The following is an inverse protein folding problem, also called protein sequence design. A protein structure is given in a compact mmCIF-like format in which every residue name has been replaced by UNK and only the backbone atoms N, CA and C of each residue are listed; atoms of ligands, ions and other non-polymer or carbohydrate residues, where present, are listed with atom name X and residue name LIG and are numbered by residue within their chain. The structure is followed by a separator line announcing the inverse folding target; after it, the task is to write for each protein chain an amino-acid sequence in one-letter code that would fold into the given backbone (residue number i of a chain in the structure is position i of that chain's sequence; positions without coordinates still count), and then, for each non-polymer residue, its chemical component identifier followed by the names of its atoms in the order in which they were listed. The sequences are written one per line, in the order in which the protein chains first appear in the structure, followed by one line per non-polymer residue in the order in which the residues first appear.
data_IF_755018674998
#
_entry.id   IF_755018674998
#
_cell.length_a   1.000
_cell.length_b   1.000
_cell.length_c   1.000
_cell.angle_alpha   90.00
_cell.angle_beta   90.00
_cell.angle_gamma   90.00
#
_symmetry.space_group_name_H-M   'P 1'
#
loop_
_entity.id
_entity.type
_entity.pdbx_description
1 polymer ?
#
# COMPACT_ATOMS: atom_id res chain seq x y z
N UNK A 1 14.34 -14.02 0.91
CA UNK A 1 14.98 -14.26 -0.14
C UNK A 1 14.40 -13.71 -1.82
N UNK A 2 14.38 -13.65 -2.50
CA UNK A 2 14.03 -13.17 -4.11
C UNK A 2 13.63 -14.14 -4.66
N UNK A 3 12.32 -14.07 -5.79
CA UNK A 3 11.53 -15.06 -5.95
C UNK A 3 11.86 -15.19 -7.20
N UNK A 4 13.16 -15.23 -7.65
CA UNK A 4 13.87 -15.84 -8.72
C UNK A 4 14.83 -16.79 -7.85
N UNK A 5 15.02 -18.02 -8.67
CA UNK A 5 16.08 -19.13 -8.11
C UNK A 5 17.45 -18.85 -7.94
N UNK A 6 17.92 -18.54 -9.16
CA UNK A 6 19.39 -18.34 -9.01
C UNK A 6 20.27 -16.87 -9.51
N UNK A 7 21.36 -16.78 -9.24
CA UNK A 7 22.08 -15.48 -9.12
C UNK A 7 21.99 -14.13 -8.27
N UNK A 8 22.90 -13.29 -8.53
CA UNK A 8 22.53 -12.13 -7.82
C UNK A 8 22.58 -11.23 -9.15
N UNK A 9 21.36 -10.01 -8.95
CA UNK A 9 21.31 -9.11 -9.70
C UNK A 9 22.16 -8.10 -9.62
N UNK A 10 23.43 -7.53 -8.34
CA UNK A 10 24.04 -7.17 -8.27
C UNK A 10 23.26 -5.97 -7.24
N UNK A 11 24.08 -4.71 -7.93
CA UNK A 11 23.48 -3.48 -7.10
C UNK A 11 22.34 -3.10 -7.87
N UNK A 12 21.01 -2.93 -7.24
CA UNK A 12 20.02 -2.16 -7.51
C UNK A 12 19.75 -1.29 -7.43
N UNK A 13 18.80 -0.22 -8.01
CA UNK A 13 18.15 1.17 -7.53
C UNK A 13 16.85 0.99 -6.70
N UNK A 14 15.83 1.45 -6.04
CA UNK A 14 14.91 1.51 -5.64
C UNK A 14 13.54 1.70 -6.61
N UNK A 15 13.73 1.82 -7.69
CA UNK A 15 13.15 1.96 -9.12
C UNK A 15 12.90 0.02 -9.44
N UNK A 16 14.16 0.12 -10.45
CA UNK A 16 14.31 -1.52 -9.83
C UNK A 16 13.62 -2.65 -9.61
N UNK A 17 14.15 -2.21 -8.07
CA UNK A 17 12.87 -3.51 -6.88
C UNK A 17 11.65 -3.21 -6.93
N UNK A 18 10.97 -1.75 -7.09
CA UNK A 18 9.43 -1.82 -6.79
C UNK A 18 8.84 -2.74 -8.54
N UNK A 19 9.75 -2.08 -9.41
CA UNK A 19 9.64 -2.95 -10.72
C UNK A 19 9.52 -4.56 -10.95
N UNK A 20 10.69 -5.16 -10.18
CA UNK A 20 11.05 -6.48 -10.45
C UNK A 20 10.49 -6.98 -8.78
N UNK A 21 10.24 -6.73 -7.95
CA UNK A 21 9.30 -6.97 -6.91
C UNK A 21 10.28 -7.47 -6.17
N UNK A 22 11.66 -6.95 -5.55
CA UNK A 22 12.21 -7.56 -4.93
C UNK A 22 12.42 -7.66 -3.31
N UNK A 23 12.36 -8.50 -2.90
CA UNK A 23 12.37 -8.58 -1.57
C UNK A 23 13.20 -8.38 -0.58
N UNK A 24 14.21 -8.85 -1.39
CA UNK A 24 15.99 -8.54 -0.40
C UNK A 24 16.08 -6.76 -0.41
N UNK A 25 15.99 -6.10 -1.34
CA UNK A 25 15.72 -4.56 -1.44
C UNK A 25 14.73 -4.14 -0.81
N UNK A 26 12.96 -3.95 -0.53
CA UNK A 26 12.28 -3.72 0.27
C UNK A 26 12.79 -4.03 1.92
N UNK A 27 13.26 -4.79 2.34
CA UNK A 27 13.72 -5.72 3.51
C UNK A 27 14.85 -4.61 3.94
N UNK A 28 15.93 -4.45 3.00
CA UNK A 28 16.80 -3.90 3.20
C UNK A 28 16.74 -1.86 3.28
N UNK A 29 15.53 -1.57 2.97
CA UNK A 29 14.94 -0.27 2.80
C UNK A 29 14.34 0.21 3.99
N UNK A 30 13.20 -1.33 4.52
CA UNK A 30 13.02 -1.00 5.74
C UNK A 30 13.63 -0.69 7.23
N UNK A 31 14.64 -1.61 6.83
CA UNK A 31 15.84 -1.40 8.20
C UNK A 31 16.43 -0.60 8.02
N UNK A 32 16.80 0.53 6.87
CA UNK A 32 17.07 1.52 6.59
C UNK A 32 16.44 2.75 7.03
N UNK A 33 15.35 3.10 7.26
CA UNK A 33 14.15 4.15 7.44
C UNK A 33 13.94 3.35 8.78
N UNK A 34 13.71 1.93 9.54
CA UNK A 34 13.02 1.66 10.45
C UNK A 34 11.58 1.24 10.19
N UNK A 35 11.45 -0.28 10.62
CA UNK A 35 10.40 -0.61 10.63
C UNK A 35 9.20 0.31 11.45
N UNK A 36 9.22 0.98 12.52
CA UNK A 36 8.27 1.90 13.14
C UNK A 36 7.99 3.14 12.31
N UNK A 37 9.22 3.73 11.10
CA UNK A 37 8.57 4.92 10.39
C UNK A 37 7.46 4.57 9.63
N UNK A 38 7.82 2.84 9.11
CA UNK A 38 7.16 2.57 7.91
C UNK A 38 5.48 2.11 8.44
N UNK A 39 5.61 1.41 10.01
CA UNK A 39 4.36 1.31 10.73
C UNK A 39 3.65 2.80 10.38
N UNK A 40 4.04 3.97 11.32
CA UNK A 40 3.88 4.63 11.30
C UNK A 40 2.90 5.17 10.33
N UNK A 41 3.89 5.33 8.69
CA UNK A 41 3.29 6.04 7.69
C UNK A 41 2.01 5.34 7.35
N UNK A 42 1.88 3.86 7.66
CA UNK A 42 0.73 3.35 7.10
C UNK A 42 -0.67 3.08 8.24
N UNK A 43 -0.80 3.52 9.31
CA UNK A 43 -1.48 3.98 9.88
C UNK A 43 -2.17 5.85 9.73
N UNK A 44 -1.01 6.30 8.90
CA UNK A 44 -1.64 7.73 8.76
C UNK A 44 -1.82 7.35 6.82
N UNK A 45 -1.92 6.27 6.29
CA UNK A 45 -2.63 5.98 5.14
C UNK A 45 -3.93 5.28 5.36
N UNK A 46 -4.11 5.28 6.62
CA UNK A 46 -5.83 4.94 7.29
C UNK A 46 -5.99 3.75 7.43
N UNK A 47 -4.68 2.66 7.51
CA UNK A 47 -4.57 0.92 8.00
C UNK A 47 -4.91 0.98 9.08
N UNK A 48 -6.03 0.25 9.67
CA UNK A 48 -6.64 0.26 10.89
C UNK A 48 -6.27 -1.14 11.47
N UNK A 49 -5.97 -2.15 10.77
CA UNK A 49 -6.02 -3.35 11.40
C UNK A 49 -4.62 -3.69 11.69
N UNK A 50 -3.44 -2.93 11.40
CA UNK A 50 -2.10 -3.19 12.05
C UNK A 50 -2.01 -3.37 13.49
N UNK A 51 -0.82 -4.28 13.68
CA UNK A 51 -0.87 -4.42 15.60
C UNK A 51 0.82 -4.06 15.77
N UNK A 52 0.67 -3.93 17.27
CA UNK A 52 1.91 -3.41 18.09
C UNK A 52 1.67 -4.18 18.84
N UNK A 53 2.15 -5.19 19.43
CA UNK A 53 2.30 -6.00 20.43
C UNK A 53 0.66 -6.77 20.69
N UNK A 54 -0.09 -7.46 19.62
CA UNK A 54 -1.11 -8.37 20.70
C UNK A 54 -1.15 -9.69 20.72
N UNK A 55 -1.70 -10.13 21.87
CA UNK A 55 -1.86 -11.75 21.89
C UNK A 55 -2.66 -12.54 21.46
N UNK A 56 -1.48 -13.31 20.31
CA UNK A 56 -2.53 -14.33 19.53
C UNK A 56 -2.01 -15.69 19.91
N UNK A 57 -2.55 -16.37 20.77
CA UNK A 57 -2.27 -17.60 21.25
C UNK A 57 -1.24 -17.66 22.54
N UNK A 58 0.02 -17.73 22.29
CA UNK A 58 1.03 -17.99 23.59
C UNK A 58 1.83 -17.00 23.09
N UNK A 59 1.73 -16.12 21.80
CA UNK A 59 3.24 -15.05 21.30
C UNK A 59 2.25 -13.93 21.27
N UNK A 60 2.99 -13.40 21.63
CA UNK A 60 2.85 -11.39 20.95
C UNK A 60 3.21 -11.21 19.89
N UNK A 61 2.46 -10.71 19.31
CA UNK A 61 2.46 -10.71 17.52
C UNK A 61 2.64 -8.78 17.48
N UNK A 62 3.35 -8.68 16.64
CA UNK A 62 3.42 -6.83 15.84
C UNK A 62 4.06 -6.90 14.84
N UNK A 63 3.36 -6.36 14.07
CA UNK A 63 3.54 -5.44 13.05
C UNK A 63 4.76 -5.18 12.77
N UNK A 64 5.55 -4.29 13.60
CA UNK A 64 6.61 -3.37 13.59
C UNK A 64 7.75 -4.14 13.32
N UNK A 65 8.12 -4.69 12.44
CA UNK A 65 8.97 -5.64 12.34
C UNK A 65 9.51 -5.45 10.30
N UNK A 66 10.59 -6.43 9.99
CA UNK A 66 10.81 -6.16 8.28
C UNK A 66 10.02 -6.84 7.58
N UNK A 67 9.50 -7.77 8.57
CA UNK A 67 8.01 -8.11 7.08
C UNK A 67 6.87 -7.61 6.55
N UNK A 68 7.04 -6.13 7.59
CA UNK A 68 6.16 -5.18 7.38
C UNK A 68 6.12 -4.76 5.50
N UNK A 69 7.37 -5.22 5.37
CA UNK A 69 7.87 -4.17 3.96
C UNK A 69 7.42 -5.90 3.08
N UNK A 70 7.52 -6.76 3.28
CA UNK A 70 6.50 -7.69 2.08
C UNK A 70 5.27 -7.94 2.50
N UNK A 71 4.19 -6.79 3.42
CA UNK A 71 3.04 -7.16 3.58
C UNK A 71 2.94 -8.70 4.33
N UNK A 72 3.67 -8.81 5.25
CA UNK A 72 3.65 -10.27 6.07
C UNK A 72 3.10 -9.56 7.55
N UNK A 73 1.74 -9.12 7.82
CA UNK A 73 1.00 -8.75 8.87
C UNK A 73 0.34 -9.71 9.86
N UNK A 74 -0.20 -9.53 10.99
CA UNK A 74 -0.80 -10.24 11.76
C UNK A 74 -1.93 -10.70 11.52
N UNK A 75 -2.92 -9.93 11.12
CA UNK A 75 -4.52 -9.58 10.76
C UNK A 75 -4.51 -9.25 9.17
N UNK A 76 -3.23 -8.90 8.41
CA UNK A 76 -3.39 -8.38 6.94
C UNK A 76 -4.31 -6.53 7.13
N UNK A 77 -4.78 -6.87 5.74
CA UNK A 77 -5.50 -5.41 5.40
C UNK A 77 -6.95 -5.70 4.85
N UNK A 78 -7.56 -4.49 5.10
CA UNK A 78 -9.27 -4.81 4.25
C UNK A 78 -8.78 -4.10 2.60
N UNK A 79 -9.51 -4.57 1.54
CA UNK A 79 -9.60 -4.07 0.45
C UNK A 79 -10.19 -2.65 0.44
N UNK A 80 -10.75 -2.23 1.17
CA UNK A 80 -11.37 -1.08 1.75
C UNK A 80 -10.03 0.20 1.87
N UNK A 81 -9.28 -0.57 2.81
CA UNK A 81 -8.24 0.49 3.41
C UNK A 81 -7.12 0.06 1.97
N UNK A 82 -6.79 -0.88 1.87
CA UNK A 82 -5.94 -0.73 0.88
C UNK A 82 -6.38 0.03 -0.27
N UNK A 83 -7.54 -0.07 -0.96
CA UNK A 83 -8.11 0.87 -1.96
C UNK A 83 -7.94 2.61 -1.95
N UNK A 84 -8.47 2.75 -0.34
CA UNK A 84 -8.11 4.16 -0.12
C UNK A 84 -6.51 4.84 -0.15
N UNK A 85 -5.40 3.88 0.37
CA UNK A 85 -4.37 4.04 0.54
C UNK A 85 -3.17 4.43 -0.91
N UNK A 86 -4.43 3.32 -2.25
CA UNK A 86 -3.96 4.07 -3.32
C UNK A 86 -4.22 4.85 -3.87
N UNK A 87 -5.69 5.15 -3.48
CA UNK A 87 -6.54 6.58 -4.12
C UNK A 87 -5.58 7.64 -3.29
N UNK A 88 -4.87 7.55 -2.35
CA UNK A 88 -4.31 8.62 -1.49
C UNK A 88 -2.87 9.14 -2.61
N UNK A 89 -1.97 8.04 -2.55
CA UNK A 89 -0.83 8.14 -3.80
C UNK A 89 -1.64 8.52 -5.17
N UNK A 90 -2.24 8.26 -5.88
CA UNK A 90 -3.24 8.74 -7.66
C UNK A 90 -3.31 10.28 -6.60
N UNK A 91 -4.05 10.81 -6.05
CA UNK A 91 -4.36 11.95 -5.42
C UNK A 91 -3.25 12.70 -4.85
N UNK A 92 -2.20 13.17 -5.52
CA UNK A 92 -1.04 13.75 -5.23
C UNK A 92 -0.53 13.69 -3.32
N UNK A 93 -0.55 12.37 -2.72
CA UNK A 93 -0.05 11.68 -1.51
C UNK A 93 -1.07 12.67 -0.67
N UNK A 94 -2.67 12.99 -1.06
CA UNK A 94 -3.86 13.57 0.21
C UNK A 94 -4.30 12.22 -0.02
N UNK A 95 -4.44 11.89 1.57
CA UNK A 95 -5.80 10.86 1.99
C UNK A 95 -7.00 11.00 2.08
N UNK A 96 -8.02 10.74 1.25
CA UNK A 96 -9.23 10.87 1.60
C UNK A 96 -10.21 9.91 2.67
N UNK A 97 -10.88 10.42 2.97
CA UNK A 97 -11.91 9.77 4.50
C UNK A 97 -12.30 8.48 3.24
N UNK A 98 -12.40 7.12 3.03
CA UNK A 98 -13.57 6.76 1.97
C UNK A 98 -15.01 6.27 2.83
N UNK A 99 -15.52 6.54 1.66
CA UNK A 99 -17.16 6.57 2.08
C UNK A 99 -17.83 5.67 1.53
N UNK A 100 -18.89 5.42 1.67
CA UNK A 100 -20.09 4.28 1.10
C UNK A 100 -20.84 4.65 0.48
N UNK A 101 -21.09 5.72 1.17
CA UNK A 101 -22.58 7.15 0.86
C UNK A 101 -22.01 8.21 1.02
N UNK A 102 -22.38 9.28 0.03
CA UNK A 102 -22.55 10.60 -0.40
C UNK A 102 -23.59 11.33 0.81
N UNK A 103 -24.72 10.88 1.04
CA UNK A 103 -25.86 11.57 1.42
C UNK A 103 -27.18 10.12 1.71
N UNK A 104 -27.45 10.85 2.82
CA UNK A 104 -28.86 9.95 3.57
C UNK A 104 -29.77 11.07 3.65
N UNK A 105 -31.05 10.80 2.66
CA UNK A 105 -32.59 11.81 3.46
C UNK A 105 -33.60 10.91 4.06
N UNK A 106 -34.10 10.99 4.53
CA UNK A 106 -35.98 11.03 5.15
C UNK A 106 -36.82 11.01 3.62
N UNK A 107 -37.75 10.61 4.27
CA UNK A 107 -39.09 10.33 2.93
C UNK A 107 -39.23 11.84 2.52
N UNK A 108 -39.19 12.70 3.33
CA UNK A 108 -39.18 14.31 2.81
C UNK A 108 -38.22 14.63 2.26
N UNK A 109 -37.09 13.92 2.37
CA UNK A 109 -36.07 14.54 1.71
C UNK A 109 -34.81 15.80 2.25
N UNK A 110 -35.58 15.25 3.83
CA UNK A 110 -34.26 16.24 4.96
C UNK A 110 -33.08 15.12 4.96
N UNK A 111 -32.27 16.15 4.86
CA UNK A 111 -30.81 15.21 5.20
C UNK A 111 -30.32 14.90 6.33
N UNK A 112 -30.44 13.36 6.51
CA UNK A 112 -30.02 12.81 7.58
C UNK A 112 -28.41 12.54 8.47
N UNK A 113 -27.46 12.46 6.60
CA UNK A 113 -26.12 12.04 7.10
C UNK A 113 -25.96 12.79 6.27
N UNK A 114 -24.79 13.59 6.09
CA UNK A 114 -23.68 13.87 4.77
C UNK A 114 -22.65 13.80 4.73
N UNK A 115 -21.96 13.28 4.34
CA UNK A 115 -20.68 12.38 3.49
C UNK A 115 -20.05 13.66 2.28
N UNK A 116 -20.60 14.34 1.59
CA UNK A 116 -20.54 15.22 0.88
C UNK A 116 -18.80 15.76 0.46
N UNK A 117 -18.30 16.30 1.76
CA UNK A 117 -17.38 16.63 2.38
C UNK A 117 -16.25 15.93 2.91
N UNK A 118 -15.78 14.90 2.56
CA UNK A 118 -15.01 13.78 3.75
C UNK A 118 -13.88 14.61 4.08
N UNK A 119 -13.22 14.52 5.11
CA UNK A 119 -11.73 15.01 6.06
C UNK A 119 -10.86 14.28 4.66
N UNK A 120 -9.76 14.81 4.99
CA UNK A 120 -9.14 14.94 3.94
C UNK A 120 -7.77 15.27 4.70
N UNK A 121 -6.15 14.21 4.41
CA UNK A 121 -5.06 14.94 5.38
C UNK A 121 -3.89 14.31 3.96
N UNK A 122 -2.82 14.99 4.11
CA UNK A 122 -1.76 14.86 3.66
C UNK A 122 -1.04 14.16 4.13
N UNK A 123 -0.91 12.60 3.20
CA UNK A 123 0.51 11.42 3.68
C UNK A 123 1.35 11.47 3.71
N UNK A 124 1.58 11.58 2.31
CA UNK A 124 3.12 11.70 1.49
C UNK A 124 3.38 13.07 1.02
N UNK A 125 4.45 13.48 0.44
CA UNK A 125 4.25 14.72 -0.56
C UNK A 125 4.21 14.44 -1.49
N UNK A 126 3.42 15.50 -2.94
CA UNK A 126 2.69 14.99 -3.92
C UNK A 126 4.35 15.07 -5.20
N UNK A 127 5.40 15.06 -4.52
CA UNK A 127 6.67 14.84 -5.33
C UNK A 127 6.68 13.27 -5.09
N UNK A 128 7.00 12.73 -3.88
CA UNK A 128 6.76 11.08 -3.28
C UNK A 128 5.93 10.38 -3.93
N UNK A 129 4.85 10.71 -3.90
CA UNK A 129 3.46 10.36 -4.78
C UNK A 129 3.53 10.36 -6.18
N UNK A 130 4.10 11.47 -6.74
CA UNK A 130 4.29 11.23 -8.56
C UNK A 130 5.49 10.25 -9.05
N UNK A 131 6.52 9.89 -8.07
CA UNK A 131 7.93 8.99 -8.11
C UNK A 131 7.33 8.13 -8.25
N UNK A 132 6.30 7.74 -7.22
CA UNK A 132 6.20 6.36 -6.48
C UNK A 132 4.96 6.05 -7.57
N UNK A 133 4.09 6.92 -7.94
CA UNK A 133 3.65 6.27 -8.85
C UNK A 133 4.04 6.01 -10.44
N UNK A 134 5.14 7.08 -10.92
CA UNK A 134 6.45 6.66 -12.14
C UNK A 134 6.80 4.98 -11.65
N UNK A 135 7.23 5.04 -10.88
CA UNK A 135 7.95 3.67 -10.46
C UNK A 135 6.65 2.55 -10.96
N UNK A 136 5.50 2.58 -10.48
CA UNK A 136 4.43 1.65 -10.32
C UNK A 136 4.36 1.55 -11.93
N UNK A 137 3.98 2.58 -12.46
CA UNK A 137 3.66 2.48 -14.20
C UNK A 137 5.08 1.53 -14.68
N UNK A 138 6.15 1.37 -13.86
CA UNK A 138 7.18 0.65 -14.67
C UNK A 138 6.94 -1.27 -14.09
N UNK A 139 6.04 -1.46 -13.25
CA UNK A 139 5.70 -2.62 -12.95
C UNK A 139 4.67 -3.04 -14.16
N UNK A 140 4.10 -2.20 -14.46
CA UNK A 140 3.15 -2.67 -15.57
C UNK A 140 3.36 -3.37 -17.22
N UNK A 141 4.59 -1.56 -17.28
CA UNK A 141 5.12 -1.85 -18.55
C UNK A 141 6.15 -2.66 -18.71
N UNK A 142 7.19 -2.96 -17.88
CA UNK A 142 8.52 -4.04 -17.84
C UNK A 142 8.19 -4.23 -17.11
N UNK A 143 7.51 -4.97 -16.28
CA UNK A 143 7.90 -5.80 -14.20
C UNK A 143 6.84 -6.93 -14.66
N UNK A 144 6.57 -6.68 -13.34
CA UNK A 144 6.13 -8.07 -13.03
C UNK A 144 4.62 -8.16 -13.64
N UNK A 145 4.39 -6.70 -13.43
CA UNK A 145 2.21 -6.39 -13.59
C UNK A 145 1.85 -6.68 -15.29
N UNK A 146 2.83 -7.10 -16.30
CA UNK A 146 2.90 -6.67 -17.58
C UNK A 146 1.58 -7.55 -17.82
N UNK A 147 0.62 -8.35 -17.35
CA UNK A 147 -0.85 -8.79 -17.85
C UNK A 147 -1.67 -8.00 -17.57
N UNK A 148 -1.72 -7.27 -16.85
CA UNK A 148 -2.77 -5.80 -16.82
C UNK A 148 -2.61 -4.50 -17.63
N UNK A 149 -1.96 -4.89 -18.60
CA UNK A 149 -1.70 -3.38 -19.75
C UNK A 149 -2.02 -3.83 -20.42
N UNK A 150 -3.10 -3.55 -21.00
CA UNK A 150 -4.57 -3.68 -21.92
C UNK A 150 -4.29 -2.69 -22.91
N UNK A 151 -3.28 -1.55 -22.93
CA UNK A 151 -3.45 -0.42 -23.49
C UNK A 151 -4.15 0.83 -23.78
N UNK A 152 -4.51 1.79 -24.10
CA UNK A 152 -4.95 3.36 -24.68
C UNK A 152 -5.15 3.40 -23.16
N UNK A 153 -4.72 3.20 -21.94
CA UNK A 153 -4.81 3.80 -20.52
C UNK A 153 -3.14 3.38 -20.05
N UNK A 154 -2.81 4.44 -18.86
CA UNK A 154 -1.78 4.69 -18.10
C UNK A 154 -2.41 4.12 -16.91
N UNK A 155 -1.39 2.80 -16.38
CA UNK A 155 -1.70 2.16 -15.51
C UNK A 155 -0.75 1.71 -14.36
N UNK A 156 -0.78 2.46 -13.74
CA UNK A 156 0.10 1.70 -12.06
C UNK A 156 0.00 1.34 -11.24
N UNK A 157 0.57 0.29 -10.92
CA UNK A 157 0.27 -0.94 -9.97
C UNK A 157 1.44 -2.02 -9.14
N UNK A 158 1.30 -2.61 -8.11
CA UNK A 158 1.93 -3.30 -7.71
C UNK A 158 1.08 -4.33 -7.36
N UNK A 159 2.36 -5.72 -8.13
CA UNK A 159 1.95 -7.02 -7.93
C UNK A 159 2.21 -7.57 -6.23
N UNK A 160 1.42 -8.28 -5.92
CA UNK A 160 1.51 -9.54 -4.55
C UNK A 160 1.14 -11.13 -4.76
N UNK A 161 1.95 -11.61 -4.05
CA UNK A 161 1.22 -13.35 -3.64
C UNK A 161 1.88 -12.99 -2.58
N UNK A 162 0.70 -14.32 -1.99
CA UNK A 162 0.83 -14.94 -0.64
C UNK A 162 1.42 -15.73 -0.43
N UNK A 163 1.55 -16.44 0.68
CA UNK A 163 2.21 -17.67 1.14
C UNK A 163 1.36 -18.67 0.48
N UNK A 164 0.05 -18.98 0.57
CA UNK A 164 -1.07 -19.81 0.36
C UNK A 164 -1.52 -19.64 -0.91
N UNK A 165 -1.03 -18.87 -2.16
CA UNK A 165 -1.86 -18.21 -2.80
C UNK A 165 -2.95 -17.55 -3.24
N UNK A 166 -3.33 -17.32 -2.04
CA UNK A 166 -4.75 -16.98 -2.21
C UNK A 166 -4.61 -15.29 -2.93
#
# INVERSE_FOLDING_TARGET
RNWYKTGYRGIQNIRSAIRDSLNIIAVKNITVITPRLGYDYLLNFGFTTLTDGVQVGNEIKSDVNQSLALGGLTYGVTPYELTAAYAAIANSGTYVTPKLYTRVTDSDGNVILDNTNPPTRQVIKETTAFLLTSAMQDVVTSGTGGKVNFGGMAIAGKTGTTSDNY
#
